data_IF_624917109120
#
_entry.id   IF_624917109120
#
_cell.length_a   1.000
_cell.length_b   1.000
_cell.length_c   1.000
_cell.angle_alpha   90.00
_cell.angle_beta   90.00
_cell.angle_gamma   90.00
#
_symmetry.space_group_name_H-M   'P 1'
#
loop_
_entity.id
_entity.type
_entity.pdbx_description
1 polymer ?
#
# COMPACT_ATOMS: atom_id res chain seq x y z
N UNK A 1 -23.33 -0.05 -15.42
CA UNK A 1 -21.91 -0.10 -14.98
C UNK A 1 -22.15 -1.86 -14.44
N UNK A 2 -21.18 -2.14 -15.37
CA UNK A 2 -20.26 -3.86 -14.97
C UNK A 2 -19.88 -3.72 -13.79
N UNK A 3 -19.62 -4.65 -12.76
CA UNK A 3 -19.15 -5.01 -11.94
C UNK A 3 -18.59 -6.35 -12.38
N UNK A 4 -16.47 -6.11 -12.04
CA UNK A 4 -15.54 -7.20 -11.88
C UNK A 4 -14.83 -7.76 -10.81
N UNK A 5 -15.34 -8.93 -10.38
CA UNK A 5 -14.60 -9.33 -8.74
C UNK A 5 -13.15 -9.89 -8.82
N UNK A 6 -12.23 -9.38 -8.99
CA UNK A 6 -11.18 -10.05 -8.63
C UNK A 6 -11.13 -10.95 -7.37
N UNK A 7 -11.42 -12.29 -7.41
CA UNK A 7 -10.77 -12.74 -6.19
C UNK A 7 -10.08 -13.86 -5.95
N UNK A 8 -9.36 -13.84 -4.75
CA UNK A 8 -8.24 -13.97 -4.39
C UNK A 8 -7.95 -15.61 -3.50
N UNK A 9 -8.34 -16.64 -4.19
CA UNK A 9 -8.19 -17.71 -3.35
C UNK A 9 -7.10 -18.37 -2.32
N UNK A 10 -6.26 -17.41 -2.08
CA UNK A 10 -5.63 -17.73 -0.93
C UNK A 10 -6.11 -16.52 0.15
N UNK A 11 -6.52 -15.63 0.29
CA UNK A 11 -6.91 -14.84 0.92
C UNK A 11 -8.04 -14.77 1.96
N UNK A 12 -8.00 -14.23 3.26
CA UNK A 12 -8.64 -14.79 4.37
C UNK A 12 -8.74 -15.67 5.21
N UNK A 13 -9.22 -15.63 6.52
CA UNK A 13 -8.66 -16.53 7.12
C UNK A 13 -9.98 -17.35 7.30
N UNK A 14 -10.60 -17.88 6.57
CA UNK A 14 -11.09 -19.27 6.24
C UNK A 14 -11.05 -20.06 4.84
N UNK A 15 -10.23 -19.85 4.11
CA UNK A 15 -9.90 -20.02 2.96
C UNK A 15 -11.09 -20.53 2.17
N UNK A 16 -12.33 -20.09 2.69
CA UNK A 16 -13.65 -20.77 2.09
C UNK A 16 -14.07 -19.94 0.57
N UNK A 17 -13.71 -20.34 -0.13
CA UNK A 17 -14.01 -19.96 -1.52
C UNK A 17 -15.33 -19.95 -1.98
N UNK A 18 -15.63 -21.07 -1.76
CA UNK A 18 -17.28 -21.03 -2.16
C UNK A 18 -18.36 -20.02 -0.87
N UNK A 19 -17.91 -20.21 0.23
CA UNK A 19 -18.55 -19.17 1.10
C UNK A 19 -18.93 -17.69 0.49
N UNK A 20 -17.51 -17.82 -0.28
CA UNK A 20 -17.03 -16.52 -0.49
C UNK A 20 -17.94 -16.10 -1.97
N UNK A 21 -17.89 -16.85 -3.10
CA UNK A 21 -18.68 -17.36 -4.22
C UNK A 21 -20.41 -16.93 -3.93
N UNK A 22 -20.71 -17.52 -2.91
CA UNK A 22 -22.18 -17.73 -2.44
C UNK A 22 -22.45 -16.34 -2.44
N UNK A 23 -21.72 -15.61 -1.26
CA UNK A 23 -21.92 -14.33 -0.90
C UNK A 23 -22.08 -13.32 -1.86
N UNK A 24 -21.38 -13.62 -2.98
CA UNK A 24 -20.77 -12.64 -3.95
C UNK A 24 -22.51 -12.80 -4.93
N UNK A 25 -22.72 -14.32 -5.15
CA UNK A 25 -23.93 -14.14 -6.12
C UNK A 25 -24.76 -13.68 -5.38
N UNK A 26 -24.99 -14.29 -4.12
CA UNK A 26 -26.48 -12.94 -3.42
C UNK A 26 -26.45 -11.49 -3.39
N UNK A 27 -24.97 -10.93 -3.04
CA UNK A 27 -25.16 -9.87 -2.75
C UNK A 27 -24.93 -8.65 -4.27
N UNK A 28 -24.62 -9.88 -5.23
CA UNK A 28 -25.01 -8.87 -6.70
C UNK A 28 -25.92 -9.40 -7.90
N UNK A 29 -27.01 -10.28 -7.09
CA UNK A 29 -28.11 -10.56 -7.80
C UNK A 29 -29.08 -9.62 -8.55
N UNK A 30 -28.88 -9.69 -9.62
CA UNK A 30 -29.58 -8.41 -11.08
C UNK A 30 -28.63 -7.93 -11.28
N UNK A 31 -27.30 -7.47 -10.78
CA UNK A 31 -26.19 -6.87 -11.29
C UNK A 31 -25.54 -7.58 -12.28
N UNK A 32 -24.69 -6.94 -13.78
CA UNK A 32 -24.23 -7.44 -14.50
C UNK A 32 -22.65 -7.50 -14.12
N UNK A 33 -22.31 -8.79 -13.72
CA UNK A 33 -21.30 -9.52 -13.05
C UNK A 33 -20.33 -10.44 -13.41
N UNK A 34 -18.68 -10.21 -13.56
CA UNK A 34 -18.20 -11.59 -13.52
C UNK A 34 -16.91 -11.42 -12.61
N UNK A 35 -16.20 -12.82 -12.29
CA UNK A 35 -15.86 -13.38 -10.73
C UNK A 35 -14.82 -13.72 -11.56
N UNK A 36 -13.10 -13.31 -11.83
CA UNK A 36 -12.30 -13.53 -11.94
C UNK A 36 -11.28 -14.22 -10.68
N UNK A 37 -11.31 -15.68 -10.63
CA UNK A 37 -10.26 -16.20 -9.72
C UNK A 37 -9.05 -16.02 -9.97
N UNK A 38 -7.72 -15.38 -9.25
CA UNK A 38 -6.63 -15.43 -8.95
C UNK A 38 -5.73 -16.88 -9.19
N UNK A 39 -5.34 -17.24 -10.44
CA UNK A 39 -4.60 -18.56 -10.31
C UNK A 39 -3.00 -18.28 -9.79
N UNK A 40 -2.62 -17.23 -9.11
CA UNK A 40 -1.56 -17.20 -8.79
C UNK A 40 -0.60 -15.34 -8.58
N UNK A 41 0.51 -15.56 -8.32
CA UNK A 41 1.16 -13.74 -8.12
C UNK A 41 0.90 -13.42 -9.66
N UNK A 42 1.15 -12.47 -9.80
CA UNK A 42 0.87 -11.64 -10.91
C UNK A 42 -0.02 -12.05 -12.09
N UNK A 43 -1.00 -13.02 -11.54
CA UNK A 43 -1.98 -13.24 -12.21
C UNK A 43 -2.98 -11.89 -13.22
N UNK A 44 -3.18 -11.30 -12.33
CA UNK A 44 -4.08 -9.90 -12.17
C UNK A 44 -3.97 -8.89 -13.30
N UNK A 45 -2.59 -8.61 -13.42
CA UNK A 45 -2.07 -7.88 -14.35
C UNK A 45 -2.14 -8.08 -15.89
N UNK A 46 -2.17 -8.83 -16.61
CA UNK A 46 -2.24 -9.37 -17.23
C UNK A 46 -3.56 -9.89 -18.25
N UNK A 47 -4.91 -10.10 -17.44
CA UNK A 47 -6.12 -10.58 -17.29
C UNK A 47 -6.07 -8.88 -17.30
N UNK A 48 -6.53 -8.39 -16.61
CA UNK A 48 -7.21 -6.95 -16.22
C UNK A 48 -6.78 -6.20 -17.46
N UNK A 49 -5.38 -5.98 -18.06
CA UNK A 49 -4.96 -5.28 -19.13
C UNK A 49 -5.65 -6.05 -20.58
N UNK A 50 -5.89 -7.20 -20.64
CA UNK A 50 -6.71 -7.77 -21.62
C UNK A 50 -7.95 -7.77 -21.69
N UNK A 51 -8.76 -7.83 -20.48
CA UNK A 51 -10.02 -7.79 -20.41
C UNK A 51 -10.03 -5.96 -20.86
N UNK A 52 -9.79 -4.87 -19.92
CA UNK A 52 -10.07 -3.51 -20.55
C UNK A 52 -9.35 -2.94 -22.01
N UNK A 53 -8.52 -3.98 -22.84
CA UNK A 53 -8.55 -3.51 -23.69
C UNK A 53 -9.47 -4.16 -24.73
N UNK A 54 -10.41 -4.69 -24.34
CA UNK A 54 -11.78 -5.09 -24.90
C UNK A 54 -13.26 -4.56 -24.62
N UNK A 55 -13.36 -3.64 -23.56
CA UNK A 55 -14.11 -3.08 -22.34
C UNK A 55 -13.53 -1.85 -22.49
N UNK A 56 -14.76 -0.91 -22.65
CA UNK A 56 -14.87 -0.06 -22.94
C UNK A 56 -15.95 0.74 -21.76
N UNK A 57 -16.86 0.30 -21.39
CA UNK A 57 -17.77 0.74 -20.19
C UNK A 57 -17.48 1.02 -18.98
N UNK A 58 -18.29 1.65 -18.09
CA UNK A 58 -17.88 1.59 -16.86
C UNK A 58 -17.96 0.55 -16.13
N UNK A 59 -16.84 0.83 -15.79
CA UNK A 59 -16.65 -1.04 -15.08
C UNK A 59 -15.82 -0.48 -13.76
N UNK A 60 -16.94 -1.42 -12.87
CA UNK A 60 -16.05 -1.25 -11.08
C UNK A 60 -15.26 -2.46 -11.17
N UNK A 61 -13.87 -2.28 -10.33
CA UNK A 61 -13.47 -3.42 -10.60
C UNK A 61 -13.41 -4.02 -8.81
N UNK A 62 -13.46 -4.61 -8.37
CA UNK A 62 -13.21 -4.95 -7.13
C UNK A 62 -11.76 -5.93 -6.30
N UNK A 63 -11.13 -5.05 -6.13
CA UNK A 63 -10.18 -6.00 -5.36
C UNK A 63 -10.38 -6.76 -3.88
N UNK A 64 -10.71 -8.22 -4.43
CA UNK A 64 -10.77 -8.86 -3.12
C UNK A 64 -9.97 -9.58 -2.76
N UNK A 65 -8.62 -8.64 -1.98
CA UNK A 65 -7.90 -9.94 -1.51
C UNK A 65 -7.01 -8.86 -0.23
N UNK A 66 -5.63 -9.17 0.08
CA UNK A 66 -4.72 -8.17 0.42
C UNK A 66 -3.95 -7.16 -0.07
N UNK A 67 -2.90 -6.36 0.39
CA UNK A 67 -2.27 -5.26 0.11
C UNK A 67 -1.66 -6.16 -1.37
N UNK A 68 -0.96 -7.25 -1.94
CA UNK A 68 -0.51 -7.63 -3.09
C UNK A 68 -1.32 -7.83 -3.90
N UNK A 69 -2.81 -8.16 -4.06
CA UNK A 69 -4.30 -7.97 -4.89
C UNK A 69 -4.35 -6.77 -5.34
N UNK A 70 -4.52 -6.11 -4.30
CA UNK A 70 -4.55 -4.40 -4.37
C UNK A 70 -3.69 -3.81 -5.37
N UNK A 71 -2.42 -3.84 -4.83
CA UNK A 71 -1.19 -3.47 -5.82
C UNK A 71 -1.11 -3.88 -7.52
N UNK A 72 -1.65 -5.63 -7.51
CA UNK A 72 -1.64 -5.84 -9.39
C UNK A 72 -3.09 -5.24 -9.61
N UNK A 73 -4.26 -4.80 -9.01
CA UNK A 73 -4.97 -4.04 -9.66
C UNK A 73 -5.23 -2.95 -9.70
N UNK A 74 -4.76 -2.01 -9.34
CA UNK A 74 -3.87 -0.79 -9.12
C UNK A 74 -3.01 -1.02 -10.35
N UNK A 75 -2.12 -1.29 -10.54
CA UNK A 75 -1.23 -0.91 -11.33
C UNK A 75 -1.44 -1.80 -13.26
N UNK A 76 -2.91 -2.42 -13.12
CA UNK A 76 -3.49 -3.05 -14.44
C UNK A 76 -4.60 -1.88 -14.73
N UNK A 77 -4.97 -0.90 -13.41
CA UNK A 77 -6.19 -0.05 -14.07
C UNK A 77 -6.13 1.33 -13.84
N UNK A 78 -4.52 1.50 -13.67
CA UNK A 78 -4.10 2.68 -13.53
C UNK A 78 -4.16 3.66 -15.21
N UNK A 79 -4.87 4.94 -15.63
CA UNK A 79 -4.92 5.57 -16.45
C UNK A 79 -6.33 5.12 -17.28
N UNK A 80 -7.17 4.36 -17.08
CA UNK A 80 -8.43 4.16 -17.26
C UNK A 80 -9.20 5.19 -16.63
N UNK A 81 -9.88 6.43 -16.93
CA UNK A 81 -10.55 7.06 -16.16
C UNK A 81 -12.24 6.57 -16.19
N UNK A 82 -12.21 5.47 -16.66
CA UNK A 82 -13.68 4.70 -16.87
C UNK A 82 -13.55 3.54 -15.70
N UNK A 83 -13.17 3.01 -15.21
CA UNK A 83 -12.98 2.20 -14.16
C UNK A 83 -12.14 2.83 -12.56
N UNK A 84 -13.95 2.40 -11.53
CA UNK A 84 -13.60 2.73 -10.52
C UNK A 84 -13.27 1.34 -9.58
N UNK A 85 -12.18 1.59 -8.52
CA UNK A 85 -11.53 0.88 -7.64
C UNK A 85 -12.42 -0.09 -6.41
N UNK A 86 -13.09 -0.73 -6.13
CA UNK A 86 -13.83 -0.95 -5.02
C UNK A 86 -13.38 -2.16 -4.08
N UNK A 87 -12.53 -1.83 -3.01
CA UNK A 87 -11.62 -2.49 -2.61
C UNK A 87 -12.41 -3.53 -1.31
N UNK A 88 -12.14 -5.19 -0.97
CA UNK A 88 -13.10 -5.42 -0.10
C UNK A 88 -11.76 -6.17 0.28
N UNK A 89 -11.79 -5.93 1.28
CA UNK A 89 -10.85 -5.89 2.55
C UNK A 89 -10.18 -7.61 3.03
N UNK A 90 -10.01 -8.40 2.50
CA UNK A 90 -10.08 -9.62 2.60
C UNK A 90 -8.59 -10.52 2.95
N UNK A 91 -7.63 -9.54 2.72
CA UNK A 91 -6.11 -9.66 3.82
C UNK A 91 -6.09 -9.10 5.00
N UNK A 92 -5.08 -10.20 5.51
CA UNK A 92 -4.39 -9.45 7.34
C UNK A 92 -3.97 -8.17 7.10
N UNK A 93 -3.44 -7.50 6.64
CA UNK A 93 -2.88 -6.40 6.19
C UNK A 93 -3.92 -5.09 6.13
N UNK A 94 -4.51 -4.84 5.26
CA UNK A 94 -5.76 -3.65 4.57
C UNK A 94 -5.16 -2.95 4.87
N UNK A 95 -3.63 -2.11 4.62
CA UNK A 95 -2.78 -1.01 5.49
C UNK A 95 -3.84 0.31 4.48
N UNK A 96 -4.04 -0.42 2.88
CA UNK A 96 -4.62 1.30 2.29
C UNK A 96 -6.05 1.89 3.10
N UNK A 97 -6.59 0.71 3.44
CA UNK A 97 -8.18 1.20 3.94
C UNK A 97 -8.07 1.73 5.41
N UNK A 98 -7.32 1.43 5.76
CA UNK A 98 -6.91 2.30 7.28
C UNK A 98 -7.10 3.39 7.10
N UNK A 99 -6.52 4.26 6.26
CA UNK A 99 -6.52 5.44 6.06
C UNK A 99 -7.87 6.11 6.19
N UNK A 100 -9.26 5.73 6.21
CA UNK A 100 -10.70 5.76 6.01
C UNK A 100 -11.41 5.89 7.48
N UNK A 101 -10.13 4.64 7.98
CA UNK A 101 -10.81 4.32 9.23
C UNK A 101 -10.45 5.08 10.92
N UNK A 102 -9.93 6.35 10.42
CA UNK A 102 -9.06 6.91 11.68
C UNK A 102 -9.83 8.45 12.17
N UNK A 103 -10.55 8.97 11.75
CA UNK A 103 -10.93 10.35 11.83
C UNK A 103 -12.19 9.90 12.40
N UNK A 104 -12.94 10.75 13.65
CA UNK A 104 -14.16 10.32 14.11
C UNK A 104 -15.39 10.58 12.69
N UNK A 105 -14.79 11.45 12.04
CA UNK A 105 -15.55 11.64 10.45
C UNK A 105 -15.79 10.44 9.84
N UNK A 106 -14.30 9.41 9.48
CA UNK A 106 -14.03 7.79 8.66
C UNK A 106 -14.64 6.84 9.52
N UNK A 107 -14.80 7.07 11.33
CA UNK A 107 -15.31 5.74 11.76
C UNK A 107 -16.32 5.58 11.64
N UNK A 108 -16.92 6.11 11.13
CA UNK A 108 -18.96 6.14 10.51
C UNK A 108 -18.97 5.37 9.19
N UNK A 109 -17.59 5.97 8.61
CA UNK A 109 -17.73 5.33 7.14
C UNK A 109 -17.36 3.82 6.99
N UNK A 110 -16.39 3.63 8.15
CA UNK A 110 -15.38 2.34 7.79
C UNK A 110 -16.16 1.16 8.57
N UNK A 111 -17.06 1.48 10.35
CA UNK A 111 -17.80 0.93 10.41
C UNK A 111 -19.61 0.95 10.59
N UNK A 112 -20.06 -0.04 10.26
CA UNK A 112 -21.15 -0.06 9.68
C UNK A 112 -22.25 0.53 11.75
N UNK A 113 -23.06 1.01 12.08
CA UNK A 113 -24.35 1.16 13.15
C UNK A 113 -23.58 -0.19 14.17
N UNK A 114 -23.47 -1.90 13.83
CA UNK A 114 -23.14 -2.26 14.95
C UNK A 114 -21.45 -2.76 14.45
N UNK A 115 -20.69 -1.83 14.04
CA UNK A 115 -19.08 -1.76 13.98
C UNK A 115 -18.52 -2.38 13.31
N UNK A 116 -19.33 -3.07 12.31
CA UNK A 116 -18.68 -4.17 11.32
C UNK A 116 -17.82 -3.33 9.91
N UNK A 117 -16.88 -3.65 9.91
CA UNK A 117 -15.92 -3.03 8.44
C UNK A 117 -16.89 -3.09 7.48
N UNK A 118 -16.81 -1.79 6.82
CA UNK A 118 -17.71 -1.93 5.33
C UNK A 118 -16.89 -1.97 4.20
N UNK A 119 -15.96 -2.29 4.23
CA UNK A 119 -14.58 -2.31 3.33
C UNK A 119 -14.56 -4.28 3.40
N UNK A 120 -15.62 -5.01 4.53
CA UNK A 120 -16.03 -6.11 4.17
C UNK A 120 -17.32 -6.12 3.60
N UNK A 121 -18.29 -5.59 3.06
CA UNK A 121 -19.51 -5.36 2.70
C UNK A 121 -19.58 -5.21 1.39
N UNK A 122 -20.49 -6.01 0.65
CA UNK A 122 -20.15 -5.68 -0.96
C UNK A 122 -21.44 -4.91 -1.17
N UNK A 123 -22.44 -4.75 -0.52
CA UNK A 123 -23.76 -4.20 -1.06
C UNK A 123 -23.17 -2.70 -0.43
N UNK A 124 -22.10 -2.63 0.89
CA UNK A 124 -21.77 -1.32 1.16
C UNK A 124 -20.76 -0.60 0.34
N UNK A 125 -19.62 -1.59 -0.93
CA UNK A 125 -19.00 -1.41 -1.95
C UNK A 125 -19.99 -0.77 -3.12
N UNK A 126 -20.69 -1.94 -3.56
CA UNK A 126 -21.93 -1.58 -4.31
C UNK A 126 -22.34 -0.27 -4.44
N UNK A 127 -23.17 0.61 -3.81
CA UNK A 127 -23.80 1.70 -3.04
C UNK A 127 -22.83 2.30 -2.84
N UNK A 128 -21.50 2.32 -2.95
CA UNK A 128 -20.35 3.19 -2.65
C UNK A 128 -20.08 4.42 -3.79
N UNK A 129 -19.48 5.28 -3.29
CA UNK A 129 -19.53 6.59 -4.08
C UNK A 129 -18.14 6.65 -4.56
N UNK A 130 -17.45 6.73 -5.96
CA UNK A 130 -16.00 6.75 -6.24
C UNK A 130 -15.70 8.34 -5.96
N UNK A 131 -14.37 8.23 -5.65
CA UNK A 131 -13.85 9.74 -5.09
C UNK A 131 -12.27 9.61 -6.18
N UNK A 132 -11.78 10.42 -6.38
CA UNK A 132 -10.50 10.95 -7.12
C UNK A 132 -9.45 10.84 -6.03
N UNK A 133 -8.47 9.68 -6.21
CA UNK A 133 -7.42 9.57 -5.29
C UNK A 133 -6.01 9.97 -6.27
N UNK A 134 -5.08 10.32 -5.25
CA UNK A 134 -3.88 10.07 -5.75
C UNK A 134 -2.75 9.14 -6.06
N UNK A 135 -2.03 8.29 -6.51
CA UNK A 135 -0.78 7.39 -7.23
C UNK A 135 0.58 7.85 -6.92
N UNK A 136 1.20 7.39 -6.29
CA UNK A 136 3.32 7.49 -6.31
C UNK A 136 3.06 6.37 -7.92
N UNK A 137 4.05 7.45 -8.80
CA UNK A 137 4.53 6.53 -9.99
C UNK A 137 5.84 6.48 -9.96
N UNK A 138 6.69 4.88 -9.73
CA UNK A 138 7.87 4.82 -9.27
C UNK A 138 8.21 4.39 -10.78
N UNK A 139 9.70 4.97 -11.33
CA UNK A 139 10.19 5.11 -12.34
C UNK A 139 12.13 4.43 -11.84
N UNK A 140 12.19 3.77 -12.88
CA UNK A 140 13.57 3.75 -12.38
C UNK A 140 14.62 2.39 -13.56
N UNK A 141 15.50 2.46 -13.95
CA UNK A 141 16.19 1.92 -15.22
C UNK A 141 16.45 0.39 -14.93
N UNK A 142 16.55 0.35 -13.86
CA UNK A 142 16.59 -1.17 -13.40
C UNK A 142 14.58 -1.89 -13.57
N UNK A 143 13.84 -0.77 -13.74
CA UNK A 143 12.51 -1.33 -14.16
C UNK A 143 11.93 -1.25 -15.54
N UNK A 144 11.16 -2.17 -16.22
CA UNK A 144 11.05 -2.43 -17.30
C UNK A 144 9.37 -1.59 -17.48
N UNK A 145 8.46 -1.51 -16.80
CA UNK A 145 7.58 -0.44 -16.78
C UNK A 145 7.38 -0.11 -15.28
N UNK A 146 7.22 1.47 -15.10
CA UNK A 146 6.72 1.90 -13.74
C UNK A 146 5.79 0.99 -13.32
N UNK A 147 5.90 0.93 -11.87
CA UNK A 147 5.43 0.75 -10.65
C UNK A 147 4.33 1.94 -10.41
N UNK A 148 2.98 1.70 -9.11
CA UNK A 148 2.36 2.53 -8.91
C UNK A 148 2.34 2.17 -7.80
N UNK A 149 1.98 2.83 -6.55
CA UNK A 149 1.91 2.71 -5.35
C UNK A 149 0.64 3.33 -4.88
N UNK A 150 -0.53 2.88 -4.15
CA UNK A 150 -1.59 3.55 -3.66
C UNK A 150 -1.59 3.88 -2.52
N UNK A 151 -0.41 3.43 -1.53
CA UNK A 151 -0.14 3.30 -0.16
C UNK A 151 1.04 3.87 -0.02
N UNK A 152 2.04 3.25 0.34
CA UNK A 152 3.33 3.57 0.64
C UNK A 152 4.43 2.84 -0.30
N UNK A 153 5.48 3.84 -0.29
CA UNK A 153 6.97 3.14 -1.33
C UNK A 153 8.03 3.07 0.22
N UNK A 154 8.57 2.26 0.60
CA UNK A 154 9.62 2.73 1.14
C UNK A 154 11.19 1.93 1.07
N UNK A 155 11.92 2.49 2.04
CA UNK A 155 13.46 1.68 1.63
C UNK A 155 13.76 2.00 2.85
N UNK A 156 14.73 1.08 2.76
CA UNK A 156 16.00 0.83 4.42
C UNK A 156 15.70 -0.53 4.95
N UNK A 157 15.86 -0.31 6.33
CA UNK A 157 15.38 -1.30 7.51
C UNK A 157 14.09 -1.77 7.00
N UNK A 158 12.72 -1.49 6.87
CA UNK A 158 11.71 -1.98 6.73
C UNK A 158 11.60 -2.70 5.47
N UNK A 159 11.80 -2.30 3.98
CA UNK A 159 11.91 -2.71 2.78
C UNK A 159 12.80 -4.15 3.21
N UNK A 160 13.96 -4.20 3.58
CA UNK A 160 15.21 -5.27 3.90
C UNK A 160 13.71 -6.37 5.03
N UNK A 161 13.08 -6.08 5.60
CA UNK A 161 11.98 -6.88 6.73
C UNK A 161 11.30 -7.24 5.70
N UNK A 162 10.70 -6.24 4.85
CA UNK A 162 9.18 -7.22 3.75
C UNK A 162 10.16 -7.89 3.04
N UNK A 163 11.52 -8.11 2.70
CA UNK A 163 11.86 -8.48 1.41
C UNK A 163 11.95 -9.82 2.19
N UNK A 164 13.12 -10.06 3.66
CA UNK A 164 12.73 -11.35 4.42
C UNK A 164 11.93 -11.92 4.55
N UNK A 165 11.05 -10.94 4.99
CA UNK A 165 9.64 -11.86 5.41
C UNK A 165 8.92 -12.50 3.93
N UNK A 166 8.87 -12.02 3.01
CA UNK A 166 8.65 -13.00 1.62
C UNK A 166 9.50 -13.83 1.52
N UNK A 167 10.10 -13.82 1.48
CA UNK A 167 11.30 -15.14 1.43
C UNK A 167 10.67 -16.13 2.47
N UNK A 168 10.76 -15.62 3.92
CA UNK A 168 10.59 -16.49 5.02
C UNK A 168 9.11 -17.31 4.83
N UNK A 169 8.23 -15.95 4.30
CA UNK A 169 6.95 -16.69 4.17
C UNK A 169 6.71 -17.71 2.97
N UNK A 170 7.88 -17.60 1.47
CA UNK A 170 7.38 -18.46 0.74
C UNK A 170 8.29 -20.11 1.12
N UNK A 171 9.43 -19.82 2.45
CA UNK A 171 9.52 -21.06 2.96
C UNK A 171 8.99 -21.46 3.82
N UNK A 172 7.92 -21.51 4.41
CA UNK A 172 6.15 -21.99 5.41
C UNK A 172 6.56 -21.33 6.69
N UNK A 173 7.51 -20.24 6.74
CA UNK A 173 7.72 -20.07 7.65
C UNK A 173 7.10 -19.27 8.97
N UNK A 174 6.71 -19.78 10.75
CA UNK A 174 5.29 -19.65 11.07
C UNK A 174 5.36 -18.11 10.98
N UNK A 175 6.44 -17.48 11.50
CA UNK A 175 6.62 -15.94 11.66
C UNK A 175 7.39 -15.06 10.64
N UNK A 176 6.88 -14.70 9.31
CA UNK A 176 7.96 -14.81 8.77
C UNK A 176 8.78 -13.29 8.45
N UNK A 177 7.82 -12.36 8.94
CA UNK A 177 8.75 -10.47 9.18
C UNK A 177 8.79 -10.76 10.73
N UNK A 178 9.03 -11.92 11.47
CA UNK A 178 9.71 -11.56 13.09
C UNK A 178 11.18 -11.65 13.03
N UNK A 179 11.40 -12.05 14.29
CA UNK A 179 13.06 -12.22 14.24
C UNK A 179 14.14 -12.71 13.23
N UNK A 180 13.83 -13.64 12.14
CA UNK A 180 14.28 -14.02 11.25
C UNK A 180 14.67 -13.11 9.87
N UNK A 181 13.48 -12.01 10.09
CA UNK A 181 13.59 -11.11 9.04
C UNK A 181 14.19 -9.65 9.68
N UNK A 182 14.22 -9.78 11.04
CA UNK A 182 14.24 -8.54 11.84
C UNK A 182 15.82 -8.07 12.06
N UNK A 183 16.65 -9.61 12.65
CA UNK A 183 17.94 -9.28 12.29
C UNK A 183 18.77 -9.12 11.11
N UNK A 184 18.73 -9.77 10.12
CA UNK A 184 19.08 -9.31 9.04
C UNK A 184 18.90 -8.11 8.58
N UNK A 185 17.74 -7.56 8.72
CA UNK A 185 17.47 -5.79 8.65
C UNK A 185 18.50 -5.29 9.37
N UNK A 186 18.23 -5.42 10.75
CA UNK A 186 19.30 -4.44 11.73
C UNK A 186 20.57 -4.70 11.25
N UNK A 187 21.15 -5.60 11.10
CA UNK A 187 22.75 -5.81 10.53
C UNK A 187 23.26 -4.93 9.26
N UNK A 188 21.93 -5.55 7.85
CA UNK A 188 22.09 -4.51 6.83
C UNK A 188 21.49 -3.63 6.20
N UNK A 189 20.45 -3.25 7.35
CA UNK A 189 19.96 -1.50 6.52
C UNK A 189 20.43 -0.76 6.95
N UNK A 190 21.76 -0.82 8.12
CA UNK A 190 22.06 0.31 8.72
C UNK A 190 23.00 1.13 8.04
N UNK A 191 23.81 0.57 7.05
CA UNK A 191 24.86 0.43 5.76
C UNK A 191 24.63 1.08 4.78
N UNK A 192 23.07 1.35 4.01
CA UNK A 192 23.06 2.26 3.29
C UNK A 192 23.20 3.50 2.84
N UNK A 193 24.48 3.94 1.88
CA UNK A 193 23.71 5.61 1.76
C UNK A 193 23.18 5.85 0.74
N UNK A 194 22.21 5.93 1.51
CA UNK A 194 20.93 6.53 -0.02
C UNK A 194 20.93 8.01 0.38
N UNK A 195 21.12 8.62 -1.08
CA UNK A 195 20.71 10.14 -1.14
C UNK A 195 19.33 10.01 -1.20
N UNK A 196 18.35 11.09 -0.78
CA UNK A 196 16.68 11.09 -1.07
C UNK A 196 16.76 12.84 -1.67
N UNK A 197 16.39 13.04 -2.59
CA UNK A 197 15.91 14.39 -2.90
C UNK A 197 14.19 14.46 -3.15
N UNK A 198 13.84 15.39 -2.75
CA UNK A 198 12.73 15.88 -2.62
C UNK A 198 12.56 17.12 -3.53
N UNK A 199 11.66 17.60 -4.86
CA UNK A 199 11.61 18.87 -5.38
C UNK A 199 13.05 19.27 -5.81
N UNK A 200 13.78 18.83 -6.12
CA UNK A 200 15.50 18.68 -6.08
C UNK A 200 16.36 19.05 -4.87
N UNK A 201 15.51 19.09 -3.98
CA UNK A 201 16.12 19.22 -2.32
C UNK A 201 17.15 18.15 -2.10
N UNK A 202 17.98 18.38 -1.78
CA UNK A 202 18.67 16.75 -1.00
C UNK A 202 18.09 17.16 0.34
N UNK A 203 17.58 16.09 0.69
CA UNK A 203 16.77 15.63 2.33
C UNK A 203 17.93 15.13 3.37
N UNK A 204 18.48 14.41 3.27
CA UNK A 204 19.41 13.69 4.32
C UNK A 204 20.85 14.19 3.32
N UNK A 205 21.98 14.50 4.55
CA UNK A 205 23.64 14.06 4.08
C UNK A 205 23.80 12.92 4.78
N UNK A 206 23.05 12.42 5.65
CA UNK A 206 23.80 11.12 6.71
C UNK A 206 22.68 10.08 6.29
N UNK A 207 23.17 8.89 6.53
CA UNK A 207 22.32 7.78 6.00
C UNK A 207 20.86 7.62 7.38
N UNK A 208 19.74 7.18 6.76
CA UNK A 208 18.47 6.96 7.02
C UNK A 208 18.19 5.88 7.44
N UNK A 209 17.50 4.85 8.65
CA UNK A 209 17.34 3.89 9.05
C UNK A 209 15.85 3.92 8.38
N UNK A 210 14.76 4.30 8.26
CA UNK A 210 13.51 4.07 7.82
C UNK A 210 13.09 5.17 6.93
N UNK A 211 12.30 4.67 5.73
CA UNK A 211 11.56 5.80 4.96
C UNK A 211 10.09 5.36 4.64
N UNK A 212 9.35 6.60 4.47
CA UNK A 212 8.17 6.20 4.09
C UNK A 212 7.67 7.35 3.03
N UNK A 213 7.38 6.92 1.93
CA UNK A 213 6.59 7.61 0.64
C UNK A 213 5.09 7.69 0.57
N UNK A 214 4.29 8.33 1.18
CA UNK A 214 3.14 8.14 2.01
C UNK A 214 2.35 9.03 1.00
N UNK A 215 1.68 8.13 0.36
CA UNK A 215 -0.10 7.72 0.26
C UNK A 215 -1.33 7.52 0.90
N UNK A 216 -0.69 6.57 1.17
CA UNK A 216 -1.63 5.84 2.72
C UNK A 216 -0.73 6.39 3.66
N UNK A 217 -0.88 6.04 5.04
CA UNK A 217 -0.73 6.05 6.13
C UNK A 217 0.02 4.66 6.60
N UNK A 218 -0.26 3.53 6.93
CA UNK A 218 -0.28 2.25 7.51
C UNK A 218 0.26 1.63 6.14
N UNK A 219 1.74 0.58 7.09
CA UNK A 219 2.71 -0.25 6.47
C UNK A 219 2.60 -1.47 7.83
N UNK A 220 2.63 -2.87 7.02
CA UNK A 220 2.86 -4.42 8.27
C UNK A 220 1.63 -4.51 8.90
N UNK A 221 0.49 -3.83 8.38
CA UNK A 221 -0.15 -4.22 9.81
C UNK A 221 -1.09 -3.30 10.39
N UNK A 222 0.28 -2.60 11.27
CA UNK A 222 0.18 -1.91 12.50
C UNK A 222 1.13 -0.95 12.74
N UNK A 223 1.74 -0.54 11.93
CA UNK A 223 2.80 0.87 11.63
C UNK A 223 2.14 1.77 10.96
N UNK A 224 1.94 2.93 11.60
CA UNK A 224 1.67 4.27 11.08
C UNK A 224 2.95 5.24 10.75
N UNK A 225 3.55 4.78 9.41
CA UNK A 225 4.29 5.27 8.90
C UNK A 225 4.34 6.34 8.27
N UNK A 226 3.45 7.17 8.24
CA UNK A 226 3.22 8.25 7.28
C UNK A 226 1.79 9.11 7.70
N UNK A 227 1.84 9.30 8.93
CA UNK A 227 0.32 9.39 9.78
C UNK A 227 -0.30 11.63 9.58
N UNK A 228 0.58 11.68 8.41
CA UNK A 228 -0.02 13.08 7.82
C UNK A 228 -0.35 13.09 6.20
N UNK A 229 -0.41 11.68 5.74
CA UNK A 229 -0.72 11.33 4.13
C UNK A 229 -2.01 11.94 3.97
N UNK A 230 -2.28 12.03 2.83
CA UNK A 230 -3.36 12.65 2.38
C UNK A 230 -3.08 12.73 1.19
N UNK A 231 -4.12 11.23 0.63
CA UNK A 231 -4.62 10.58 -1.11
C UNK A 231 -5.17 11.76 -2.06
N UNK A 232 -5.37 12.89 -1.28
CA UNK A 232 -6.06 13.11 -2.36
C UNK A 232 -5.26 15.23 -2.32
N UNK A 233 -4.17 15.58 -2.25
CA UNK A 233 -3.93 16.86 -2.19
C UNK A 233 -2.89 16.77 -3.19
N UNK A 234 -2.52 16.03 -4.24
CA UNK A 234 -1.39 16.18 -5.30
C UNK A 234 -0.02 16.18 -4.68
N UNK A 235 -0.14 15.76 -3.41
CA UNK A 235 1.25 15.61 -2.79
C UNK A 235 2.27 13.97 -2.51
N UNK A 236 3.09 13.56 -1.87
CA UNK A 236 3.75 12.78 -1.42
C UNK A 236 4.28 12.86 -0.15
N UNK A 237 3.86 12.50 1.12
CA UNK A 237 4.65 12.45 2.46
C UNK A 237 5.38 11.97 2.89
N UNK A 238 7.10 12.70 2.62
CA UNK A 238 8.38 12.28 2.15
C UNK A 238 8.63 11.97 4.11
N UNK A 239 8.72 10.94 4.67
CA UNK A 239 8.91 10.55 6.09
C UNK A 239 10.47 10.10 6.51
N UNK A 240 11.65 10.99 6.52
CA UNK A 240 12.80 9.73 6.79
C UNK A 240 13.17 9.87 8.07
N UNK A 241 13.31 8.26 9.00
CA UNK A 241 13.92 8.53 10.35
C UNK A 241 15.57 8.50 10.03
N UNK A 242 16.52 9.35 10.55
CA UNK A 242 17.72 9.24 10.82
C UNK A 242 18.14 8.11 11.37
N UNK A 243 19.46 7.52 11.39
CA UNK A 243 20.15 6.50 11.96
C UNK A 243 20.20 6.96 13.20
N UNK A 244 19.82 5.74 14.38
CA UNK A 244 20.02 5.70 15.99
C UNK A 244 20.64 4.56 16.10
N UNK A 245 20.88 4.55 17.62
CA UNK A 245 21.33 3.40 18.27
C UNK A 245 20.07 2.24 18.33
N UNK A 246 20.41 0.94 18.43
CA UNK A 246 19.49 -0.49 18.36
C UNK A 246 18.84 0.01 19.53
N UNK A 247 18.81 0.07 20.68
CA UNK A 247 18.70 0.18 22.48
C UNK A 247 17.48 1.67 22.14
N UNK A 248 17.71 2.43 21.36
CA UNK A 248 17.14 3.74 21.17
C UNK A 248 15.76 3.53 20.23
N UNK A 249 15.86 2.86 19.03
CA UNK A 249 14.55 2.15 18.12
C UNK A 249 13.89 1.35 18.70
N UNK A 250 14.30 0.39 20.11
CA UNK A 250 13.67 -0.49 20.54
C UNK A 250 12.64 0.52 21.69
N UNK A 251 13.28 1.04 22.49
CA UNK A 251 12.91 1.83 23.82
C UNK A 251 12.03 3.21 23.10
N UNK A 252 12.18 3.67 22.65
CA UNK A 252 11.72 5.66 22.03
C UNK A 252 10.87 5.05 20.73
N UNK A 253 11.27 4.11 19.96
CA UNK A 253 10.63 4.64 18.42
C UNK A 253 9.53 3.56 18.55
N UNK A 254 9.42 2.60 18.56
CA UNK A 254 8.57 1.43 18.24
C UNK A 254 7.36 1.69 18.40
N UNK A 255 6.81 2.43 19.87
CA UNK A 255 5.64 2.71 20.25
C UNK A 255 4.93 3.91 19.88
N UNK A 256 5.62 5.02 19.85
CA UNK A 256 4.99 6.13 18.84
C UNK A 256 5.11 5.88 17.77
N UNK A 257 5.69 5.21 17.11
CA UNK A 257 5.83 4.96 15.08
C UNK A 257 4.54 4.45 15.34
N UNK A 258 4.05 3.47 15.66
CA UNK A 258 3.06 2.15 15.90
C UNK A 258 1.53 3.57 16.22
N UNK A 259 1.56 4.23 16.92
CA UNK A 259 0.80 5.26 16.92
C UNK A 259 0.48 6.42 16.07
N UNK A 260 1.57 6.64 15.16
CA UNK A 260 1.49 7.80 14.10
C UNK A 260 2.10 9.12 14.92
N UNK A 261 2.64 9.04 16.30
CA UNK A 261 2.51 10.25 17.25
C UNK A 261 4.05 10.37 16.62
N UNK A 262 5.27 9.77 15.86
CA UNK A 262 6.51 10.56 15.62
C UNK A 262 6.83 11.57 15.28
N UNK A 263 5.43 12.51 14.64
CA UNK A 263 5.87 13.58 13.36
C UNK A 263 4.82 14.88 14.26
N UNK A 264 4.47 14.16 15.45
CA UNK A 264 3.74 15.73 16.54
C UNK A 264 4.59 15.39 17.82
N UNK A 265 5.20 14.48 18.13
CA UNK A 265 5.92 14.73 19.28
C UNK A 265 7.62 15.41 19.18
N UNK A 266 7.72 16.72 19.53
CA UNK A 266 8.74 17.29 19.87
C UNK A 266 10.19 16.77 19.69
N UNK A 267 9.95 15.12 20.77
CA UNK A 267 11.51 14.75 21.31
C UNK A 267 11.69 14.00 19.60
N UNK A 268 10.98 13.41 19.03
CA UNK A 268 11.33 12.43 18.35
C UNK A 268 11.37 13.07 16.77
N UNK A 269 10.31 14.59 16.48
CA UNK A 269 10.44 14.71 15.34
C UNK A 269 11.99 15.46 14.76
N UNK A 270 12.46 15.36 15.73
CA UNK A 270 14.31 15.54 15.83
C UNK A 270 15.22 14.98 14.93
N UNK A 271 14.11 13.44 15.16
CA UNK A 271 15.26 12.70 14.60
C UNK A 271 14.66 12.24 13.14
N UNK A 272 13.73 12.80 12.88
CA UNK A 272 13.30 12.81 11.75
C UNK A 272 13.74 13.83 10.38
N UNK A 273 13.40 13.65 9.21
CA UNK A 273 13.10 14.32 8.00
C UNK A 273 11.82 14.26 7.59
N UNK A 274 10.87 15.14 7.37
CA UNK A 274 9.53 15.32 7.15
C UNK A 274 9.48 16.75 6.23
N UNK A 275 9.57 15.38 4.75
CA UNK A 275 8.87 17.34 3.88
C UNK A 275 7.32 16.28 2.76
N UNK A 276 6.88 17.61 2.41
CA UNK A 276 5.98 17.08 1.16
C UNK A 276 6.62 17.72 -0.17
N UNK A 277 5.90 16.53 -1.20
CA UNK A 277 6.68 16.89 -2.39
C UNK A 277 6.27 16.55 -3.80
N UNK A 278 6.38 16.79 -4.73
CA UNK A 278 5.54 16.28 -6.08
C UNK A 278 6.43 15.30 -6.63
N UNK A 279 7.51 15.23 -6.28
CA UNK A 279 8.72 14.12 -6.54
C UNK A 279 9.75 13.97 -5.54
N UNK A 280 10.10 12.53 -5.71
CA UNK A 280 11.23 12.42 -4.75
C UNK A 280 12.36 11.14 -5.78
N UNK A 281 13.78 11.80 -5.45
CA UNK A 281 14.20 10.92 -6.41
C UNK A 281 15.28 10.32 -5.67
N UNK A 282 16.05 8.77 -5.28
CA UNK A 282 16.08 7.83 -4.20
C UNK A 282 17.42 7.48 -5.50
N UNK A 283 18.81 7.67 -4.75
CA UNK A 283 19.68 7.51 -5.45
C UNK A 283 20.97 6.79 -4.46
N UNK A 284 21.57 5.55 -4.87
CA UNK A 284 22.38 5.23 -4.14
C UNK A 284 23.44 4.46 -4.73
N UNK A 285 24.88 4.11 -4.55
CA UNK A 285 26.00 3.96 -5.29
C UNK A 285 25.81 2.43 -5.47
N UNK A 286 25.06 1.53 -4.97
CA UNK A 286 24.97 0.32 -4.67
C UNK A 286 23.32 -0.27 -5.12
N UNK A 287 23.00 -1.12 -5.63
CA UNK A 287 21.45 -1.66 -5.90
C UNK A 287 20.99 -1.83 -4.25
N UNK A 288 19.77 -1.00 -3.91
CA UNK A 288 19.20 -1.82 -2.79
C UNK A 288 17.87 -2.14 -2.85
N UNK A 289 16.74 -2.52 -1.69
CA UNK A 289 15.73 -3.29 -2.08
C UNK A 289 14.88 -1.80 -1.61
N UNK A 290 13.66 -1.81 -2.39
CA UNK A 290 12.81 -0.66 -2.47
C UNK A 290 11.31 -1.31 -2.17
N UNK A 291 10.07 -1.11 -0.78
CA UNK A 291 9.36 -2.18 -1.42
C UNK A 291 8.02 -0.93 -1.59
N UNK A 292 7.03 -1.17 -2.59
CA UNK A 292 6.34 -0.42 -2.90
C UNK A 292 5.04 -1.45 -2.62
N UNK A 293 4.11 -1.19 -1.67
CA UNK A 293 2.61 -1.41 -1.19
C UNK A 293 3.01 -3.32 -0.48
N UNK A 294 4.15 -3.44 -0.58
CA UNK A 294 4.58 -4.71 -0.01
C UNK A 294 5.28 -5.65 -0.98
N UNK A 295 4.97 -5.28 -2.39
CA UNK A 295 5.93 -5.87 -3.67
C UNK A 295 7.66 -5.29 -3.23
N UNK A 296 8.81 -5.80 -3.75
CA UNK A 296 10.15 -5.29 -3.63
C UNK A 296 10.81 -5.44 -5.27
N UNK A 297 11.28 -4.19 -5.54
CA UNK A 297 11.92 -3.73 -6.50
C UNK A 297 13.59 -3.47 -5.81
N UNK A 298 14.73 -3.91 -6.94
CA UNK A 298 16.04 -3.78 -6.18
C UNK A 298 16.46 -3.19 -7.52
N UNK A 299 17.48 -1.81 -7.08
CA UNK A 299 18.25 -0.81 -8.26
C UNK A 299 19.03 -0.13 -7.52
N UNK A 300 19.51 0.84 -8.13
CA UNK A 300 20.65 1.80 -7.50
C UNK A 300 19.42 3.27 -7.85
N UNK A 301 18.87 3.65 -8.38
CA UNK A 301 17.84 4.53 -8.77
C UNK A 301 17.05 4.94 -8.77
N UNK A 302 15.28 5.27 -8.24
CA UNK A 302 14.28 5.41 -8.57
C UNK A 302 13.78 6.37 -8.43
N UNK A 303 12.84 6.91 -9.48
CA UNK A 303 11.86 8.58 -9.16
C UNK A 303 10.62 8.06 -9.10
N UNK A 304 10.24 8.67 -7.89
CA UNK A 304 8.97 8.54 -7.74
C UNK A 304 8.07 10.14 -7.54
N UNK A 305 7.27 9.98 -8.64
CA UNK A 305 6.36 11.52 -8.81
C UNK A 305 5.08 11.23 -8.39
N UNK A 306 4.51 11.91 -7.72
CA UNK A 306 3.06 11.72 -7.70
C UNK A 306 2.35 12.07 -9.09
N UNK A 307 0.76 11.12 -9.27
CA UNK A 307 -0.11 11.24 -10.10
C UNK A 307 -1.10 11.68 -9.07
N UNK A 308 -1.70 12.77 -9.61
CA UNK A 308 -2.76 13.58 -8.48
C UNK A 308 -4.27 12.93 -9.78
N UNK A 309 -5.43 12.67 -8.80
CA UNK A 309 -6.78 12.03 -9.16
C UNK A 309 -6.47 10.70 -9.90
N UNK A 310 -5.36 9.83 -10.27
CA UNK A 310 -4.87 8.91 -10.76
C UNK A 310 -6.09 7.86 -10.64
N UNK A 311 -6.76 7.54 -9.57
CA UNK A 311 -8.16 6.49 -9.65
C UNK A 311 -8.79 7.02 -8.77
N UNK A 312 -10.31 6.39 -9.48
CA UNK A 312 -11.61 6.93 -8.99
C UNK A 312 -11.89 5.65 -7.93
N UNK A 313 -11.92 5.63 -6.40
CA UNK A 313 -11.69 5.01 -5.46
C UNK A 313 -12.89 5.04 -5.23
N UNK A 314 -13.44 3.61 -5.13
CA UNK A 314 -15.09 3.74 -4.12
C UNK A 314 -14.50 3.32 -2.87
N UNK A 315 -15.59 4.67 -1.91
CA UNK A 315 -15.44 5.00 -0.66
C UNK A 315 -17.41 3.86 -0.35
N UNK A 316 -17.01 2.79 0.41
CA UNK A 316 -18.32 2.29 0.82
C UNK A 316 -19.36 3.28 1.47
N UNK A 317 -20.44 3.11 1.04
CA UNK A 317 -21.43 4.01 1.65
C UNK A 317 -21.88 3.48 3.15
N UNK A 318 -23.26 4.33 3.60
CA UNK A 318 -23.90 3.51 4.86
C UNK A 318 -24.92 2.46 4.01
#
# INVERSE_FOLDING_TARGET
MKHLIILNQKAGAEKNVEKFQAQIKEDFKGLDYEVYLTTGPRSVIPFLKEYLSKNNDVLRVYACGGDGTIHEVVNAIVGYKNVQLAIYAAGTGNDFVKIYSKSKEYDDIVKNKTGENRFKDFKALISGEPIEIDLSKMSGPSLKEPWYSINVINFGFDAIVGAKGNENKNKGIKNPYGPAAIIPAILGGRFNKIIVKADGEQLNKKRMLLSALGQGQWVGGQYHASPKSDNTDGLIDVTLLKCMSLARLMIQFFGPYTKGQHLDNPKLLKKFVYKRAKEVEIISKKDFDICVDGEIARGSYFKVEVMPKAINFVVPNN
#
